data_IF_920745536913
#
_entry.id   IF_920745536913
#
_cell.length_a   1.000
_cell.length_b   1.000
_cell.length_c   1.000
_cell.angle_alpha   90.00
_cell.angle_beta   90.00
_cell.angle_gamma   90.00
#
_symmetry.space_group_name_H-M   'P 1'
#
loop_
_entity.id
_entity.type
_entity.pdbx_description
1 polymer ?
#
# COMPACT_ATOMS: atom_id res chain seq x y z
N UNK A 1 20.19 -28.85 -35.94
CA UNK A 1 19.16 -29.48 -35.96
C UNK A 1 18.27 -29.01 -33.65
N UNK A 2 19.47 -29.62 -33.51
CA UNK A 2 18.97 -29.72 -31.65
C UNK A 2 19.68 -28.39 -31.12
N UNK A 3 21.28 -27.67 -31.95
CA UNK A 3 21.30 -26.83 -31.21
C UNK A 3 21.14 -25.77 -31.42
N UNK A 4 20.07 -25.41 -32.93
CA UNK A 4 19.20 -24.04 -33.44
C UNK A 4 18.25 -23.94 -32.64
N UNK A 5 17.56 -25.48 -32.10
CA UNK A 5 16.50 -25.41 -30.95
C UNK A 5 16.94 -24.56 -29.91
N UNK A 6 18.11 -25.24 -28.96
CA UNK A 6 18.70 -24.53 -28.00
C UNK A 6 18.75 -23.70 -27.96
N UNK A 7 19.40 -23.10 -28.83
CA UNK A 7 19.64 -21.35 -28.78
C UNK A 7 18.39 -20.43 -28.99
N UNK A 8 17.26 -20.88 -29.96
CA UNK A 8 15.89 -20.09 -29.62
C UNK A 8 15.63 -20.16 -28.08
N UNK A 9 15.51 -21.65 -27.85
CA UNK A 9 14.56 -21.20 -26.22
C UNK A 9 15.68 -20.52 -25.41
N UNK A 10 16.84 -20.23 -25.40
CA UNK A 10 17.64 -19.86 -24.71
C UNK A 10 17.25 -17.89 -24.94
N UNK A 11 17.06 -17.75 -26.22
CA UNK A 11 16.81 -16.53 -26.59
C UNK A 11 15.33 -15.86 -25.91
N UNK A 12 14.79 -16.69 -25.97
CA UNK A 12 13.37 -16.93 -25.71
C UNK A 12 12.70 -16.46 -23.87
N UNK A 13 13.55 -17.59 -23.16
CA UNK A 13 14.06 -17.59 -21.73
C UNK A 13 14.65 -15.97 -21.46
N UNK A 14 15.19 -15.19 -21.86
CA UNK A 14 16.15 -14.65 -21.80
C UNK A 14 15.30 -12.91 -21.87
N UNK A 15 14.58 -13.24 -22.90
CA UNK A 15 13.84 -12.25 -23.36
C UNK A 15 12.43 -12.07 -22.47
N UNK A 16 11.59 -12.72 -22.03
CA UNK A 16 11.06 -13.24 -20.25
C UNK A 16 11.70 -12.39 -19.41
N UNK A 17 12.65 -13.01 -18.98
CA UNK A 17 13.41 -12.69 -17.65
C UNK A 17 13.44 -11.38 -17.79
N UNK A 18 14.13 -10.73 -18.92
CA UNK A 18 14.14 -9.14 -19.25
C UNK A 18 12.66 -8.43 -19.40
N UNK A 19 11.60 -9.15 -20.17
CA UNK A 19 10.42 -8.40 -19.78
C UNK A 19 10.25 -8.21 -18.13
N UNK A 20 10.35 -9.55 -17.39
CA UNK A 20 9.71 -9.56 -15.95
C UNK A 20 10.67 -8.43 -15.35
N UNK A 21 11.92 -8.42 -15.81
CA UNK A 21 13.02 -7.12 -14.73
C UNK A 21 12.14 -6.18 -14.90
N UNK A 22 11.87 -5.88 -16.46
CA UNK A 22 11.38 -4.40 -16.64
C UNK A 22 10.13 -3.99 -16.12
N UNK A 23 9.09 -4.17 -15.90
CA UNK A 23 8.00 -4.34 -15.71
C UNK A 23 8.37 -3.91 -13.93
N UNK A 24 8.81 -4.98 -13.26
CA UNK A 24 9.30 -4.71 -11.92
C UNK A 24 9.93 -3.09 -11.89
N UNK A 25 10.79 -2.93 -12.54
CA UNK A 25 11.52 -1.75 -12.30
C UNK A 25 10.61 -0.57 -12.80
N UNK A 26 9.56 -0.42 -13.53
CA UNK A 26 8.40 0.42 -14.18
C UNK A 26 7.79 -0.06 -12.91
N UNK A 27 7.07 -0.94 -12.25
CA UNK A 27 6.37 -0.70 -10.85
C UNK A 27 6.83 -0.24 -9.67
N UNK A 28 8.06 -0.33 -9.50
CA UNK A 28 8.89 -0.03 -8.37
C UNK A 28 8.85 1.87 -8.73
N UNK A 29 9.32 2.25 -10.05
CA UNK A 29 9.09 3.95 -10.14
C UNK A 29 7.96 4.58 -10.31
N UNK A 30 6.40 3.63 -10.62
CA UNK A 30 5.47 4.20 -10.39
C UNK A 30 5.03 4.24 -8.88
N UNK A 31 5.61 3.52 -8.24
CA UNK A 31 5.06 3.38 -6.58
C UNK A 31 5.79 4.93 -5.84
N UNK A 32 7.31 4.50 -6.69
CA UNK A 32 8.03 5.80 -5.68
C UNK A 32 7.26 6.57 -5.90
N UNK A 33 6.93 7.10 -7.29
CA UNK A 33 6.17 8.48 -7.77
C UNK A 33 5.18 8.95 -6.64
N UNK A 34 3.82 7.84 -6.40
CA UNK A 34 2.50 7.77 -6.21
C UNK A 34 3.44 8.00 -5.02
N UNK A 35 4.22 7.17 -4.33
CA UNK A 35 4.54 7.55 -2.70
C UNK A 35 5.26 9.27 -1.92
N UNK A 36 6.08 9.93 -3.18
CA UNK A 36 6.83 11.20 -3.43
C UNK A 36 5.52 12.29 -3.41
N UNK A 37 4.29 11.37 -4.25
CA UNK A 37 2.86 12.44 -4.21
C UNK A 37 2.19 12.75 -3.09
N UNK A 38 1.74 11.29 -2.84
CA UNK A 38 0.80 11.11 -1.54
C UNK A 38 1.61 12.16 -0.63
N UNK A 39 3.16 11.95 0.03
CA UNK A 39 3.68 12.86 1.11
C UNK A 39 3.73 14.37 0.73
N UNK A 40 3.83 14.58 -0.26
CA UNK A 40 3.87 15.93 -0.90
C UNK A 40 2.77 16.56 -0.67
N UNK A 41 1.26 15.88 -0.21
CA UNK A 41 -0.12 16.49 -0.74
C UNK A 41 -0.40 16.50 1.53
N UNK A 42 0.86 16.06 2.11
CA UNK A 42 0.66 15.95 3.45
C UNK A 42 0.38 17.35 3.58
N UNK A 43 -0.32 17.68 5.16
CA UNK A 43 0.29 19.18 5.21
C UNK A 43 1.42 19.09 6.50
N UNK A 44 1.62 20.29 6.67
CA UNK A 44 2.00 20.46 7.68
C UNK A 44 1.60 20.59 9.27
N UNK A 45 1.56 19.60 10.23
CA UNK A 45 1.06 19.46 11.56
C UNK A 45 2.43 19.32 12.80
N UNK A 46 3.95 19.56 11.92
CA UNK A 46 4.97 19.14 12.99
C UNK A 46 4.69 20.08 14.38
N UNK A 47 4.01 21.23 14.35
CA UNK A 47 3.98 21.89 15.17
C UNK A 47 2.51 21.48 16.26
N UNK A 48 1.87 20.61 16.11
CA UNK A 48 0.76 20.45 16.68
C UNK A 48 1.23 19.13 17.91
N UNK A 49 0.32 19.03 18.97
CA UNK A 49 0.49 18.66 19.72
C UNK A 49 -0.86 17.85 20.56
N UNK A 50 -1.20 16.54 20.78
CA UNK A 50 -2.61 16.04 21.57
C UNK A 50 -2.52 16.50 22.77
N UNK A 51 -3.29 16.62 23.36
CA UNK A 51 -4.21 17.42 24.37
C UNK A 51 -4.99 16.91 24.88
N UNK A 52 -4.74 16.98 26.96
CA UNK A 52 -6.03 15.89 26.70
C UNK A 52 -7.46 16.66 26.94
N UNK A 53 -7.51 17.75 27.16
CA UNK A 53 -8.63 18.62 26.49
C UNK A 53 -9.53 18.67 25.18
N UNK A 54 -8.85 18.10 24.65
CA UNK A 54 -9.17 17.71 23.01
C UNK A 54 -10.20 16.42 23.37
N UNK A 55 -10.16 15.66 24.34
CA UNK A 55 -10.94 14.82 24.81
C UNK A 55 -12.16 14.92 25.78
N UNK A 56 -12.41 16.16 25.81
CA UNK A 56 -13.71 16.94 26.50
C UNK A 56 -14.54 16.66 25.61
N UNK A 57 -15.61 16.19 25.97
CA UNK A 57 -17.45 15.53 26.06
C UNK A 57 -17.42 14.45 24.85
N UNK A 58 -16.31 14.05 24.52
CA UNK A 58 -16.21 12.29 24.35
C UNK A 58 -16.88 11.29 25.06
N UNK A 59 -17.23 9.94 24.54
CA UNK A 59 -17.94 9.08 25.59
C UNK A 59 -16.21 8.56 26.24
N UNK A 60 -16.82 8.47 27.53
CA UNK A 60 -16.07 8.07 28.46
C UNK A 60 -15.51 6.75 28.40
N UNK A 61 -15.93 6.11 27.45
CA UNK A 61 -14.50 4.91 26.92
C UNK A 61 -13.56 5.63 26.17
N UNK A 62 -14.45 6.04 24.99
CA UNK A 62 -13.09 6.94 24.24
C UNK A 62 -11.74 7.70 24.91
N UNK A 63 -11.99 8.61 25.47
CA UNK A 63 -11.05 9.13 26.06
C UNK A 63 -10.35 8.27 27.30
N UNK A 64 -10.98 6.77 27.78
CA UNK A 64 -9.89 6.29 28.62
C UNK A 64 -9.09 5.59 27.23
N UNK A 65 -9.46 5.45 26.10
CA UNK A 65 -8.91 4.52 25.22
C UNK A 65 -7.66 5.79 24.80
N UNK A 66 -7.67 7.09 24.47
CA UNK A 66 -6.90 7.64 24.05
C UNK A 66 -6.20 8.01 25.32
N UNK A 67 -6.42 8.11 26.59
CA UNK A 67 -5.32 8.39 27.81
C UNK A 67 -4.65 7.39 27.74
N UNK A 68 -5.28 5.86 27.10
CA UNK A 68 -4.20 4.92 27.70
C UNK A 68 -2.85 4.63 26.77
N UNK A 69 -3.29 5.09 25.25
CA UNK A 69 -2.25 5.35 24.25
C UNK A 69 -1.76 6.29 24.11
N UNK A 70 -2.04 7.07 24.43
CA UNK A 70 -1.37 8.35 23.84
C UNK A 70 -1.20 9.57 25.10
N UNK A 71 -0.03 10.09 25.24
CA UNK A 71 0.54 11.09 26.27
C UNK A 71 0.16 12.38 25.64
N UNK A 72 -0.02 13.31 26.90
CA UNK A 72 -0.60 14.48 26.63
C UNK A 72 0.54 15.78 26.27
N UNK A 73 0.46 16.40 25.29
CA UNK A 73 2.30 16.80 24.61
C UNK A 73 2.46 16.17 23.77
N UNK A 74 2.07 14.88 23.61
CA UNK A 74 2.72 13.85 22.42
C UNK A 74 2.78 15.01 20.71
N UNK A 75 3.57 14.92 20.01
CA UNK A 75 3.55 15.01 18.91
C UNK A 75 2.82 14.69 17.85
N UNK A 76 2.22 14.92 17.20
CA UNK A 76 1.23 14.53 15.84
C UNK A 76 1.93 13.73 14.57
N UNK A 77 1.63 12.47 14.62
CA UNK A 77 2.38 11.75 13.59
C UNK A 77 1.92 12.43 11.97
N UNK A 78 2.91 13.02 11.04
CA UNK A 78 2.05 13.27 10.00
C UNK A 78 1.94 12.39 8.58
N UNK A 79 3.31 11.48 8.84
CA UNK A 79 3.43 10.83 7.89
C UNK A 79 4.14 9.34 8.33
N UNK A 80 3.87 7.91 8.05
CA UNK A 80 4.25 7.15 8.58
C UNK A 80 4.14 6.18 7.44
N UNK A 81 5.67 5.12 7.37
CA UNK A 81 6.13 4.18 6.73
C UNK A 81 6.24 2.69 7.43
N UNK A 82 5.10 2.29 6.98
CA UNK A 82 5.01 0.63 7.84
C UNK A 82 5.60 -0.77 6.73
N UNK A 83 6.07 -1.26 7.57
CA UNK A 83 6.59 -2.81 6.70
C UNK A 83 6.77 -3.80 7.08
N UNK A 84 6.13 -4.73 6.80
CA UNK A 84 5.71 -6.45 7.66
C UNK A 84 5.76 -7.24 6.61
N UNK A 85 5.39 -8.36 6.92
CA UNK A 85 5.63 -9.58 6.37
C UNK A 85 4.47 -10.37 6.79
N UNK A 86 4.06 -11.52 6.15
CA UNK A 86 2.85 -12.13 6.84
C UNK A 86 2.56 -12.79 5.87
N UNK A 87 1.57 -13.99 5.85
CA UNK A 87 0.90 -15.29 5.23
C UNK A 87 -0.65 -14.75 4.54
N UNK A 88 -1.14 -14.85 3.41
CA UNK A 88 -2.40 -14.10 2.74
C UNK A 88 -3.06 -15.79 1.82
N UNK A 89 -3.84 -15.44 1.97
CA UNK A 89 -4.86 -16.90 1.40
C UNK A 89 -5.53 -16.08 0.22
N UNK A 90 -5.56 -16.69 -1.04
CA UNK A 90 -6.42 -15.74 -2.49
C UNK A 90 -7.62 -16.62 -2.55
N UNK A 91 -7.80 -17.78 -2.07
CA UNK A 91 -9.53 -18.47 -1.67
C UNK A 91 -9.05 -19.19 -0.15
N UNK A 92 -10.29 -19.18 0.78
CA UNK A 92 -10.45 -19.96 2.00
C UNK A 92 -9.91 -20.98 2.05
N UNK A 93 -9.67 -22.00 0.64
CA UNK A 93 -9.39 -23.25 0.22
C UNK A 93 -8.20 -23.44 -0.40
N UNK A 94 -7.17 -22.40 -0.47
CA UNK A 94 -6.18 -22.75 -1.12
C UNK A 94 -5.06 -22.48 -0.13
N UNK A 95 -3.61 -22.42 -0.52
CA UNK A 95 -2.74 -22.94 0.75
C UNK A 95 -2.26 -21.22 0.92
N UNK A 96 -1.89 -21.45 2.20
CA UNK A 96 -0.95 -20.00 2.35
C UNK A 96 0.02 -20.25 1.53
N UNK A 97 0.40 -18.53 1.33
CA UNK A 97 1.73 -18.01 0.45
C UNK A 97 1.72 -16.77 1.44
N UNK A 98 3.39 -16.87 1.19
CA UNK A 98 4.28 -15.72 1.46
C UNK A 98 3.34 -14.56 0.87
N UNK A 99 3.62 -13.33 1.65
CA UNK A 99 3.58 -11.89 1.52
C UNK A 99 4.56 -10.93 2.43
N UNK A 100 4.88 -10.39 1.68
CA UNK A 100 5.69 -8.73 1.72
C UNK A 100 4.76 -7.35 1.49
N UNK A 101 4.45 -6.71 2.72
CA UNK A 101 3.81 -5.67 2.42
C UNK A 101 4.20 -4.22 3.06
N UNK A 102 4.22 -3.44 2.09
CA UNK A 102 4.88 -1.94 2.58
C UNK A 102 3.78 -0.81 2.53
N UNK A 103 3.59 0.04 3.66
CA UNK A 103 2.47 1.18 3.62
C UNK A 103 2.99 2.18 3.90
N UNK A 104 2.50 3.54 3.18
CA UNK A 104 2.63 4.70 3.41
C UNK A 104 1.57 5.28 3.94
N UNK A 105 1.65 6.33 4.51
CA UNK A 105 0.50 6.72 5.18
C UNK A 105 0.30 8.56 5.35
N UNK A 106 -0.65 8.86 5.31
CA UNK A 106 -0.58 10.64 5.39
C UNK A 106 -1.90 11.08 6.44
N UNK A 107 -1.81 11.75 8.00
CA UNK A 107 -2.84 11.46 8.94
C UNK A 107 -3.77 12.64 8.64
N UNK A 108 -2.99 13.78 8.59
CA UNK A 108 -3.91 15.36 8.21
C UNK A 108 -4.55 15.06 7.02
N UNK A 109 -4.45 15.03 6.08
CA UNK A 109 -5.10 14.43 4.79
C UNK A 109 -5.34 12.83 4.63
N UNK A 110 -6.28 12.73 4.48
CA UNK A 110 -6.49 11.13 4.25
C UNK A 110 -6.08 10.83 3.11
N UNK A 111 -4.92 9.90 3.09
CA UNK A 111 -4.24 9.12 1.81
C UNK A 111 -3.77 7.88 2.86
N UNK A 112 -3.43 7.06 1.49
CA UNK A 112 -2.11 5.63 1.96
C UNK A 112 -1.93 5.41 0.47
N UNK A 113 -0.82 4.51 0.40
CA UNK A 113 -0.41 3.95 -0.34
C UNK A 113 0.10 2.37 -0.26
N UNK A 114 -0.37 1.14 -0.55
CA UNK A 114 -0.06 -0.29 0.37
C UNK A 114 0.57 -0.81 -1.20
N UNK A 115 1.77 -1.75 -1.08
CA UNK A 115 2.18 -2.28 -2.00
C UNK A 115 2.35 -3.89 -1.02
N UNK A 116 1.52 -4.83 -1.83
CA UNK A 116 1.82 -6.28 -1.45
C UNK A 116 2.28 -7.33 -2.47
N UNK A 117 3.72 -7.98 -2.09
CA UNK A 117 4.18 -8.16 -2.95
C UNK A 117 4.23 -10.33 -2.73
N UNK A 118 4.11 -10.80 -3.57
CA UNK A 118 4.10 -12.13 -3.56
C UNK A 118 5.23 -12.81 -4.56
N UNK A 119 5.33 -13.93 -4.46
CA UNK A 119 6.39 -14.43 -5.98
C UNK A 119 5.31 -14.11 -7.09
N UNK A 120 4.08 -14.20 -7.38
CA UNK A 120 3.90 -14.33 -8.30
C UNK A 120 2.57 -12.84 -8.60
N UNK A 121 2.04 -12.41 -7.50
CA UNK A 121 1.09 -11.38 -7.52
C UNK A 121 2.09 -9.90 -6.95
N UNK A 122 1.97 -8.92 -7.78
CA UNK A 122 1.34 -7.70 -6.82
C UNK A 122 0.63 -7.07 -6.62
N UNK A 123 -0.20 -6.84 -5.64
CA UNK A 123 -1.38 -5.84 -5.05
C UNK A 123 -0.85 -4.37 -4.83
N UNK A 124 -1.21 -3.05 -5.54
CA UNK A 124 -1.16 -2.02 -5.13
C UNK A 124 -2.36 -1.32 -4.98
N UNK A 125 -2.53 -1.14 -3.64
CA UNK A 125 -3.85 -0.28 -3.38
C UNK A 125 -3.67 0.92 -2.59
N UNK A 126 -4.30 1.94 -3.13
CA UNK A 126 -4.38 3.57 -2.78
C UNK A 126 -5.49 4.01 -2.21
N UNK A 127 -5.06 5.56 -1.51
CA UNK A 127 -6.48 6.37 -1.09
C UNK A 127 -5.73 7.36 -1.97
N UNK A 128 -5.68 8.70 -2.62
CA UNK A 128 -4.72 9.81 -3.18
C UNK A 128 -5.59 10.55 -3.48
N UNK A 129 -5.56 12.01 -3.38
CA UNK A 129 -6.50 12.94 -3.43
C UNK A 129 -8.18 12.78 -3.84
N UNK A 130 -8.35 12.32 -2.99
CA UNK A 130 -9.94 11.38 -2.65
C UNK A 130 -10.27 10.23 -4.15
N UNK A 131 -9.26 9.45 -4.21
CA UNK A 131 -9.44 8.69 -4.94
C UNK A 131 -8.93 7.26 -4.61
N UNK A 132 -9.55 6.31 -4.55
CA UNK A 132 -9.58 4.86 -4.25
C UNK A 132 -8.65 4.34 -5.74
N UNK A 133 -7.90 3.26 -5.27
CA UNK A 133 -7.80 2.82 -7.16
C UNK A 133 -6.80 1.51 -6.00
N UNK A 134 -7.30 -0.23 -6.47
CA UNK A 134 -6.84 -1.27 -6.35
C UNK A 134 -6.31 -1.72 -7.16
N UNK A 135 -5.08 -1.55 -7.57
CA UNK A 135 -4.40 -2.30 -8.99
C UNK A 135 -3.86 -3.94 -8.66
N UNK A 136 -3.48 -5.35 -9.46
CA UNK A 136 -3.69 -6.05 -9.25
C UNK A 136 -2.65 -6.83 -10.24
N UNK A 137 -1.45 -6.94 -9.98
CA UNK A 137 -0.68 -7.28 -11.35
C UNK A 137 -0.20 -9.25 -11.42
N UNK A 138 0.04 -9.66 -12.09
CA UNK A 138 0.48 -10.90 -12.60
C UNK A 138 2.04 -10.51 -13.00
N UNK A 139 3.22 -11.10 -12.13
CA UNK A 139 4.56 -10.73 -12.43
C UNK A 139 4.69 -9.49 -13.00
N UNK A 140 4.27 -8.63 -11.88
CA UNK A 140 4.63 -7.19 -12.21
C UNK A 140 4.39 -6.91 -14.01
N UNK A 141 3.36 -7.58 -14.42
CA UNK A 141 4.06 -7.44 -16.07
C UNK A 141 1.88 -7.08 -16.67
N UNK A 142 1.25 -7.68 -16.03
CA UNK A 142 -0.15 -8.55 -16.33
C UNK A 142 -0.85 -7.89 -15.63
N UNK A 143 -1.67 -6.39 -15.60
CA UNK A 143 -2.95 -6.17 -14.51
C UNK A 143 -4.02 -7.16 -14.82
N UNK A 144 -4.34 -7.94 -13.94
CA UNK A 144 -5.58 -8.61 -13.86
C UNK A 144 -6.40 -8.20 -12.81
N UNK A 145 -6.55 -7.19 -11.72
CA UNK A 145 -7.01 -6.26 -11.51
C UNK A 145 -6.91 -4.19 -11.34
N UNK A 146 -7.80 -4.10 -11.88
CA UNK A 146 -7.86 -2.81 -11.60
C UNK A 146 -8.81 -2.02 -11.67
N UNK A 147 -8.98 -2.51 -10.34
CA UNK A 147 -10.48 -1.46 -9.24
C UNK A 147 -10.42 -0.16 -9.37
N UNK A 148 -11.44 1.07 -9.76
CA UNK A 148 -11.31 2.24 -9.78
C UNK A 148 -12.81 2.79 -9.67
N UNK A 149 -13.33 4.16 -9.00
CA UNK A 149 -14.67 4.35 -8.83
C UNK A 149 -14.90 5.07 -7.93
N UNK A 150 -16.27 5.08 -7.74
CA UNK A 150 -17.02 5.81 -6.33
C UNK A 150 -16.79 4.48 -4.98
N UNK A 151 -17.13 3.50 -5.57
CA UNK A 151 -16.80 2.36 -4.50
C UNK A 151 -15.68 1.90 -3.93
N UNK A 152 -14.49 2.54 -5.20
CA UNK A 152 -12.94 2.01 -4.33
C UNK A 152 -12.79 3.54 -3.58
N UNK A 153 -13.37 4.51 -4.03
CA UNK A 153 -13.30 5.81 -3.44
C UNK A 153 -13.70 5.65 -1.75
N UNK A 154 -14.86 4.82 -1.52
CA UNK A 154 -15.24 4.42 -0.67
C UNK A 154 -14.85 3.96 0.26
N UNK A 155 -14.55 2.76 -0.20
CA UNK A 155 -14.06 1.59 0.57
C UNK A 155 -12.47 1.67 0.91
N UNK A 156 -11.58 2.36 -0.07
CA UNK A 156 -10.37 2.94 0.49
C UNK A 156 -10.04 3.80 1.52
N UNK A 157 -11.56 4.96 1.55
CA UNK A 157 -11.55 5.90 2.26
C UNK A 157 -11.82 5.11 3.51
N UNK A 158 -12.53 4.27 3.53
CA UNK A 158 -12.87 3.69 5.37
C UNK A 158 -11.97 2.58 5.65
N UNK A 159 -11.03 2.23 4.55
CA UNK A 159 -9.68 1.32 4.53
C UNK A 159 -8.93 2.16 5.78
N UNK A 160 -8.73 3.42 5.24
CA UNK A 160 -7.75 4.54 5.39
C UNK A 160 -8.31 4.74 7.33
N UNK A 161 -9.63 4.98 7.33
CA UNK A 161 -10.38 5.47 8.81
C UNK A 161 -10.10 4.62 9.98
N UNK A 162 -9.79 3.01 9.25
CA UNK A 162 -10.05 1.79 10.07
C UNK A 162 -8.45 1.20 11.01
N UNK A 163 -7.46 2.11 10.01
CA UNK A 163 -6.23 1.82 10.40
C UNK A 163 -5.82 2.78 11.28
#
# INVERSE_FOLDING_TARGET
MRITIMTILLSIISIIVIAILTGKIILSNQHNKEVAELFSLSGDISNRTFSYEQLDGLPEPVQRYFKHVLKDGQPYISCVRLIHNGQFKTDPKKDWINIKGEQYFTTEKPGFIWEGKTAMFTAHDMYLANKGRLVVTLLSLFKIVDGQGESFNQGELLRWLGE
#
